data_IF_704327714383
#
_entry.id   IF_704327714383
#
_cell.length_a   1.000
_cell.length_b   1.000
_cell.length_c   1.000
_cell.angle_alpha   90.00
_cell.angle_beta   90.00
_cell.angle_gamma   90.00
#
_symmetry.space_group_name_H-M   'P 1'
#
loop_
_entity.id
_entity.type
_entity.pdbx_description
1 polymer ?
#
# COMPACT_ATOMS: atom_id res chain seq x y z
N UNK A 1 -0.14 8.32 4.59
CA UNK A 1 -0.16 7.06 4.39
C UNK A 1 -1.78 6.58 4.21
N UNK A 2 -2.61 7.35 3.17
CA UNK A 2 -3.94 7.38 2.96
C UNK A 2 -4.46 6.03 2.13
N UNK A 3 -3.51 5.17 1.00
CA UNK A 3 -3.94 4.55 0.45
C UNK A 3 -3.36 2.78 1.23
N UNK A 4 -4.15 2.11 2.40
CA UNK A 4 -3.64 1.04 3.16
C UNK A 4 -4.50 0.13 2.34
N UNK A 5 -5.34 0.14 1.29
CA UNK A 5 -6.21 -0.43 0.64
C UNK A 5 -5.14 -1.51 -1.24
N UNK A 6 -4.69 0.13 -1.49
CA UNK A 6 -4.07 -0.31 -2.55
C UNK A 6 -3.00 -1.05 -2.53
N UNK A 7 -2.06 -1.21 -1.21
CA UNK A 7 -1.18 -2.61 -0.84
C UNK A 7 -1.87 -3.65 -1.50
N UNK A 8 -2.59 -4.03 -1.29
CA UNK A 8 -3.86 -5.35 -1.47
C UNK A 8 -4.09 -5.48 -2.84
N UNK A 9 -4.05 -4.27 -3.37
CA UNK A 9 -4.28 -5.08 -5.09
C UNK A 9 -3.35 -5.09 -5.86
N UNK A 10 -2.17 -3.83 -5.47
CA UNK A 10 -1.02 -3.88 -6.32
C UNK A 10 -0.03 -4.85 -5.94
N UNK A 11 -0.09 -5.81 -4.62
CA UNK A 11 0.76 -7.20 -5.47
C UNK A 11 0.35 -8.31 -5.58
N UNK A 12 -0.58 -8.41 -5.85
CA UNK A 12 -1.50 -9.77 -7.14
C UNK A 12 -1.06 -8.87 -8.12
N UNK A 13 -1.37 -7.81 -8.70
CA UNK A 13 -1.09 -7.25 -10.03
C UNK A 13 0.30 -7.38 -10.43
N UNK A 14 1.39 -6.81 -9.61
CA UNK A 14 2.75 -7.19 -9.68
C UNK A 14 2.98 -8.42 -9.61
N UNK A 15 2.39 -9.63 -9.11
CA UNK A 15 2.46 -10.94 -9.50
C UNK A 15 2.49 -11.71 -10.91
N UNK A 16 1.21 -10.81 -11.21
CA UNK A 16 1.00 -11.41 -12.82
C UNK A 16 1.50 -11.11 -13.81
N UNK A 17 2.40 -9.92 -13.05
CA UNK A 17 3.86 -9.61 -14.65
C UNK A 17 5.22 -10.17 -14.11
N UNK A 18 4.96 -11.18 -13.32
CA UNK A 18 6.31 -12.20 -12.85
C UNK A 18 6.70 -12.91 -13.79
N UNK A 19 7.98 -13.10 -14.12
CA UNK A 19 8.15 -14.20 -14.90
C UNK A 19 7.76 -15.91 -14.34
N UNK A 20 6.85 -16.88 -15.10
CA UNK A 20 6.68 -18.09 -14.38
C UNK A 20 7.80 -18.92 -13.45
N UNK A 21 8.99 -18.91 -13.82
CA UNK A 21 9.74 -19.53 -12.71
C UNK A 21 10.39 -19.34 -11.55
N UNK A 22 9.56 -17.90 -11.28
CA UNK A 22 10.09 -17.29 -9.84
C UNK A 22 8.77 -17.86 -8.48
N UNK A 23 9.39 -18.51 -8.09
CA UNK A 23 8.42 -19.30 -6.76
C UNK A 23 7.92 -17.87 -5.90
N UNK A 24 6.60 -17.46 -6.41
CA UNK A 24 6.25 -15.93 -5.72
C UNK A 24 5.78 -16.24 -4.31
N UNK A 25 5.35 -16.98 -3.53
CA UNK A 25 5.35 -17.15 -2.09
C UNK A 25 7.50 -16.83 -1.36
N UNK A 26 8.20 -17.37 -1.80
CA UNK A 26 9.41 -16.96 -1.11
C UNK A 26 9.93 -15.45 -1.66
N UNK A 27 9.33 -14.71 -2.88
CA UNK A 27 9.74 -13.49 -2.78
C UNK A 27 9.27 -12.59 -2.08
N UNK A 28 7.93 -13.18 -2.07
CA UNK A 28 6.53 -12.61 -1.07
C UNK A 28 7.10 -12.25 0.59
N UNK A 29 7.47 -13.31 0.95
CA UNK A 29 8.02 -13.56 2.31
C UNK A 29 9.45 -13.02 2.62
N UNK A 30 10.62 -13.00 1.63
CA UNK A 30 11.95 -12.54 1.98
C UNK A 30 11.65 -10.66 1.83
N UNK A 31 10.61 -10.15 0.89
CA UNK A 31 10.56 -8.85 0.77
C UNK A 31 10.01 -8.41 1.93
N UNK A 32 8.70 -9.09 2.62
CA UNK A 32 8.06 -9.05 3.58
C UNK A 32 8.87 -8.73 4.89
N UNK A 33 9.95 -9.71 5.29
CA UNK A 33 10.82 -9.76 6.44
C UNK A 33 11.79 -8.58 6.21
N UNK A 34 12.37 -8.22 5.27
CA UNK A 34 13.06 -7.25 5.12
C UNK A 34 12.67 -5.76 5.13
N UNK A 35 10.82 -5.88 4.57
CA UNK A 35 10.54 -4.78 5.13
C UNK A 35 10.25 -4.67 6.54
N UNK A 36 10.13 -5.57 6.86
CA UNK A 36 9.62 -5.46 8.76
C UNK A 36 11.22 -5.01 9.59
N UNK A 37 12.32 -5.66 8.91
CA UNK A 37 13.62 -5.89 9.65
C UNK A 37 13.43 -4.03 9.52
N UNK A 38 13.58 -3.32 8.46
CA UNK A 38 13.76 -2.09 8.09
C UNK A 38 12.86 -1.00 8.71
N UNK A 39 11.44 -1.68 9.07
CA UNK A 39 11.01 -0.89 9.59
C UNK A 39 11.14 -1.15 11.11
N UNK A 40 11.14 -1.90 12.10
CA UNK A 40 11.79 -2.00 13.19
C UNK A 40 13.03 -1.51 13.66
N UNK A 41 13.73 -0.86 12.62
CA UNK A 41 14.87 -0.28 12.94
C UNK A 41 14.92 1.19 12.86
N UNK A 42 13.48 1.31 12.28
CA UNK A 42 13.06 3.22 12.21
C UNK A 42 11.64 3.41 13.46
N UNK A 43 11.12 2.13 13.92
CA UNK A 43 9.99 2.17 14.76
C UNK A 43 10.94 2.34 16.37
N UNK A 44 12.09 1.44 16.38
CA UNK A 44 12.35 1.61 18.04
C UNK A 44 13.22 2.87 18.06
N UNK A 45 14.09 3.63 17.54
CA UNK A 45 14.19 5.06 17.89
C UNK A 45 13.51 5.98 18.27
N UNK A 46 12.32 5.52 17.10
CA UNK A 46 11.39 6.96 17.34
C UNK A 46 10.79 6.61 18.57
N UNK A 47 9.86 5.47 19.41
CA UNK A 47 9.62 5.70 20.41
C UNK A 47 10.52 5.42 21.23
N UNK A 48 11.48 5.32 21.43
CA UNK A 48 12.36 5.10 22.53
C UNK A 48 13.01 6.83 22.75
N UNK A 49 12.53 7.60 21.80
CA UNK A 49 13.00 9.15 21.58
C UNK A 49 12.10 9.89 22.27
N UNK A 50 11.26 9.36 21.54
CA UNK A 50 9.48 10.22 21.22
C UNK A 50 8.77 9.99 23.13
N UNK A 51 8.60 8.54 23.31
CA UNK A 51 7.96 8.41 24.17
C UNK A 51 7.22 7.22 23.75
N UNK A 52 5.85 6.98 24.29
CA UNK A 52 5.00 6.61 23.66
C UNK A 52 3.70 7.35 23.47
N UNK A 53 3.53 8.33 24.18
CA UNK A 53 1.87 9.16 24.48
C UNK A 53 2.52 10.07 23.41
N UNK A 54 3.53 10.34 23.01
CA UNK A 54 4.21 11.75 21.87
C UNK A 54 3.47 10.57 20.40
N UNK A 55 4.62 9.78 21.06
CA UNK A 55 4.71 8.96 19.24
C UNK A 55 3.29 8.67 18.49
N UNK A 56 1.99 8.01 19.83
CA UNK A 56 0.95 7.56 19.52
C UNK A 56 0.22 8.86 18.90
N UNK A 57 0.10 9.71 19.35
CA UNK A 57 -0.51 11.17 19.16
C UNK A 57 -0.08 11.94 18.12
N UNK A 58 1.15 12.20 17.21
CA UNK A 58 1.67 12.17 16.51
C UNK A 58 1.01 11.68 15.05
N UNK A 59 1.06 13.00 14.02
CA UNK A 59 0.34 12.29 12.52
C UNK A 59 1.61 11.78 11.64
N UNK A 60 3.00 11.75 12.25
CA UNK A 60 4.20 11.22 11.65
C UNK A 60 5.39 11.37 12.55
N UNK A 61 5.83 10.60 13.99
CA UNK A 61 6.31 10.34 14.70
C UNK A 61 7.50 10.15 14.25
N UNK A 62 7.87 9.73 13.09
CA UNK A 62 9.26 9.40 12.94
C UNK A 62 10.02 11.14 12.15
N UNK A 63 8.81 11.70 11.44
CA UNK A 63 9.24 13.20 11.04
C UNK A 63 9.52 14.10 12.18
N UNK A 64 9.08 13.91 13.32
CA UNK A 64 8.93 14.32 14.82
C UNK A 64 10.20 13.96 15.45
N UNK A 65 10.53 12.99 15.21
CA UNK A 65 12.12 11.99 15.64
C UNK A 65 13.11 12.87 15.16
N UNK A 66 13.17 12.98 13.52
CA UNK A 66 14.41 13.62 12.80
C UNK A 66 14.52 14.76 13.08
N UNK A 67 13.19 15.83 13.75
CA UNK A 67 13.46 16.90 14.20
C UNK A 67 14.36 17.38 15.35
N UNK A 68 14.17 16.28 16.19
CA UNK A 68 14.54 16.37 17.31
C UNK A 68 15.89 16.00 17.44
N UNK A 69 16.59 14.88 16.64
CA UNK A 69 18.27 14.02 16.56
C UNK A 69 18.94 15.44 16.27
N UNK A 70 19.23 16.05 16.86
CA UNK A 70 20.06 17.68 16.94
C UNK A 70 21.54 17.12 17.35
N UNK A 71 22.00 15.54 16.96
CA UNK A 71 23.49 15.20 17.85
C UNK A 71 24.60 15.55 17.33
N UNK A 72 24.73 15.71 15.93
CA UNK A 72 26.26 16.32 15.40
C UNK A 72 25.55 17.88 14.46
N UNK A 73 26.37 18.86 14.27
CA UNK A 73 26.01 19.35 13.07
C UNK A 73 25.83 19.65 11.53
N UNK A 74 26.44 18.39 11.28
CA UNK A 74 25.98 17.85 10.31
C UNK A 74 24.69 16.57 9.64
N UNK A 75 24.29 16.83 11.02
CA UNK A 75 22.45 16.18 11.05
C UNK A 75 21.26 16.92 11.16
N UNK A 76 21.36 18.22 11.25
CA UNK A 76 20.65 19.19 11.25
C UNK A 76 19.65 19.37 10.12
N UNK A 77 20.08 18.59 9.02
CA UNK A 77 19.23 18.47 8.19
C UNK A 77 18.65 17.98 7.52
N UNK A 78 19.14 16.49 8.56
CA UNK A 78 18.32 15.16 8.16
C UNK A 78 16.92 15.17 7.88
N UNK A 79 15.97 16.01 8.52
CA UNK A 79 14.51 16.37 8.11
C UNK A 79 14.18 16.39 6.72
N UNK A 80 14.83 17.58 6.57
CA UNK A 80 15.02 17.69 4.43
C UNK A 80 15.35 17.01 3.97
N UNK A 81 16.33 16.13 3.95
CA UNK A 81 16.62 14.76 3.28
C UNK A 81 14.98 13.82 3.37
N UNK A 82 14.81 13.52 4.41
CA UNK A 82 13.75 12.67 4.97
C UNK A 82 12.03 12.87 4.27
N UNK A 83 12.45 14.83 4.40
CA UNK A 83 10.97 15.06 3.38
C UNK A 83 11.23 15.02 1.85
N UNK A 84 12.59 14.52 1.82
CA UNK A 84 12.50 14.82 -0.09
C UNK A 84 12.45 13.39 -0.65
N UNK A 85 12.97 11.95 0.12
CA UNK A 85 12.90 10.86 0.01
C UNK A 85 11.46 10.64 -0.01
N UNK A 86 10.71 11.41 1.02
CA UNK A 86 9.31 11.05 0.91
C UNK A 86 8.09 11.94 0.51
N UNK A 87 8.80 12.86 -0.41
CA UNK A 87 7.97 13.33 -1.63
C UNK A 87 8.50 12.30 -2.42
N UNK A 88 9.11 12.16 -2.97
CA UNK A 88 9.18 11.30 -4.35
C UNK A 88 8.74 9.90 -4.00
N UNK A 89 8.96 8.99 -2.82
CA UNK A 89 7.82 8.07 -2.51
C UNK A 89 6.77 8.47 -3.04
N UNK A 90 5.58 9.43 -2.75
CA UNK A 90 4.15 9.61 -2.46
C UNK A 90 4.03 9.55 -4.00
N UNK A 91 5.08 10.53 -4.40
CA UNK A 91 4.43 10.81 -6.35
C UNK A 91 4.47 9.20 -6.93
N UNK A 92 5.73 8.47 -6.72
CA UNK A 92 5.95 7.19 -7.08
C UNK A 92 4.47 5.97 -6.76
N UNK A 93 4.46 6.14 -5.78
CA UNK A 93 3.32 5.17 -5.20
C UNK A 93 2.10 5.98 -5.93
N UNK A 94 1.97 7.13 -5.62
CA UNK A 94 0.53 7.73 -6.78
C UNK A 94 0.40 7.47 -7.88
N UNK A 95 1.60 7.64 -8.75
CA UNK A 95 1.50 6.91 -9.84
C UNK A 95 1.16 5.65 -10.40
N UNK A 96 1.77 4.96 -9.11
CA UNK A 96 1.76 3.35 -9.33
C UNK A 96 0.35 2.97 -9.18
N UNK A 97 -0.42 3.40 -8.47
CA UNK A 97 -1.85 3.87 -8.08
C UNK A 97 -2.70 4.03 -9.20
N UNK A 98 -2.83 5.01 -9.73
CA UNK A 98 -3.47 5.47 -11.17
C UNK A 98 -3.28 4.50 -12.32
N UNK A 99 -1.91 3.99 -12.28
CA UNK A 99 -1.63 2.85 -13.50
C UNK A 99 -2.43 2.03 -13.32
N UNK A 100 -2.52 1.35 -12.00
CA UNK A 100 -3.47 0.11 -11.77
C UNK A 100 -4.55 0.50 -11.68
N UNK A 101 -5.32 0.94 -10.91
CA UNK A 101 -6.80 1.73 -11.15
C UNK A 101 -7.17 1.65 -12.55
N UNK A 102 -6.41 2.30 -13.62
CA UNK A 102 -6.64 2.62 -14.96
C UNK A 102 -6.79 1.29 -15.51
N UNK A 103 -5.82 0.61 -15.14
CA UNK A 103 -5.40 -0.32 -16.15
C UNK A 103 -6.65 -2.07 -15.44
N UNK A 104 -6.94 -2.11 -14.34
CA UNK A 104 -8.29 -2.57 -13.64
C UNK A 104 -9.45 -2.15 -14.31
N UNK A 105 -9.57 -1.14 -14.48
CA UNK A 105 -11.12 -0.63 -15.33
C UNK A 105 -11.26 -0.95 -16.55
N UNK A 106 -10.00 -0.76 -17.14
CA UNK A 106 -9.86 -1.39 -18.55
C UNK A 106 -9.69 -2.42 -18.86
N UNK A 107 -9.74 -3.51 -17.81
CA UNK A 107 -10.03 -5.15 -18.21
C UNK A 107 -11.54 -5.27 -17.82
N UNK A 108 -12.23 -4.57 -16.94
CA UNK A 108 -13.53 -4.50 -17.01
C UNK A 108 -14.16 -3.92 -18.27
N UNK A 109 -13.87 -3.56 -18.98
CA UNK A 109 -14.05 -2.44 -20.17
C UNK A 109 -13.55 -3.06 -21.24
N UNK A 110 -14.31 -4.40 -21.94
CA UNK A 110 -13.32 -4.87 -22.61
C UNK A 110 -13.60 -3.92 -24.07
N UNK A 111 -11.76 -3.44 -24.57
CA UNK A 111 -11.81 -2.77 -25.81
C UNK A 111 -11.71 -1.22 -25.58
N UNK A 112 -11.35 -0.68 -24.09
CA UNK A 112 -10.92 1.05 -24.27
C UNK A 112 -9.63 0.55 -23.38
N UNK A 113 -8.75 1.23 -23.93
CA UNK A 113 -7.02 1.10 -23.68
C UNK A 113 -7.09 2.28 -22.24
N UNK A 114 -6.03 1.51 -21.38
CA UNK A 114 -5.67 1.93 -20.09
C UNK A 114 -5.51 3.70 -20.15
N UNK A 115 -4.91 4.47 -21.52
CA UNK A 115 -4.83 5.47 -21.19
C UNK A 115 -6.01 6.43 -21.53
N UNK A 116 -6.57 5.99 -21.66
CA UNK A 116 -8.41 6.84 -21.65
C UNK A 116 -8.75 6.69 -20.13
N UNK A 117 -8.21 6.13 -19.58
CA UNK A 117 -9.11 6.51 -17.98
C UNK A 117 -7.86 6.65 -17.06
N UNK A 118 -6.74 6.46 -17.44
CA UNK A 118 -5.84 7.31 -16.74
C UNK A 118 -5.69 8.48 -16.28
N UNK A 119 -6.10 9.48 -17.42
CA UNK A 119 -6.26 11.08 -17.44
C UNK A 119 -7.34 11.69 -16.43
N UNK A 120 -8.79 10.64 -16.64
CA UNK A 120 -10.06 11.13 -15.58
C UNK A 120 -9.63 10.62 -14.41
N UNK A 121 -8.83 10.07 -14.19
CA UNK A 121 -8.44 9.01 -12.90
C UNK A 121 -7.61 10.34 -12.01
N UNK A 122 -6.79 10.86 -12.90
CA UNK A 122 -5.57 11.49 -12.28
C UNK A 122 -6.39 13.57 -12.18
N UNK A 123 -6.92 13.51 -13.16
CA UNK A 123 -7.86 14.67 -12.98
C UNK A 123 -8.70 14.84 -11.48
N UNK A 124 -9.58 13.55 -11.50
CA UNK A 124 -10.72 13.48 -10.30
C UNK A 124 -10.00 13.46 -9.08
N UNK A 125 -8.74 13.06 -9.27
CA UNK A 125 -7.73 12.62 -7.93
C UNK A 125 -7.30 14.46 -7.92
N UNK A 126 -6.82 14.92 -8.68
CA UNK A 126 -6.27 16.16 -8.14
C UNK A 126 -7.76 17.28 -7.78
N UNK A 127 -9.13 16.90 -8.15
CA UNK A 127 -9.91 18.02 -7.63
C UNK A 127 -10.49 17.68 -6.47
N UNK A 128 -10.38 16.32 -6.22
CA UNK A 128 -10.47 15.47 -4.86
C UNK A 128 -9.45 16.38 -4.02
N UNK A 129 -8.60 16.32 -4.30
CA UNK A 129 -7.36 16.95 -3.45
C UNK A 129 -7.24 18.32 -3.45
N UNK A 130 -7.87 18.86 -3.87
CA UNK A 130 -7.91 20.71 -3.43
C UNK A 130 -9.35 21.07 -3.06
N UNK A 131 -10.27 19.90 -2.67
CA UNK A 131 -11.36 20.45 -1.70
C UNK A 131 -10.80 20.54 -0.34
N UNK A 132 -11.52 21.88 -0.03
CA UNK A 132 -11.19 22.48 1.58
C UNK A 132 -10.89 21.67 2.73
N UNK A 133 -12.24 20.60 2.58
CA UNK A 133 -12.50 19.65 3.51
C UNK A 133 -11.07 18.80 4.20
N UNK A 134 -10.57 18.47 2.93
CA UNK A 134 -9.64 17.23 2.81
C UNK A 134 -8.35 18.02 3.90
N UNK A 135 -8.12 19.11 3.37
CA UNK A 135 -6.67 19.95 3.96
C UNK A 135 -6.94 19.83 5.66
N UNK A 136 -8.18 19.62 6.11
CA UNK A 136 -8.64 19.83 7.37
C UNK A 136 -8.04 18.63 8.18
N UNK A 137 -7.35 18.67 9.08
CA UNK A 137 -6.67 17.71 10.24
C UNK A 137 -7.70 17.01 11.11
N UNK A 138 -8.75 17.30 11.11
CA UNK A 138 -9.86 16.75 12.09
C UNK A 138 -10.66 15.49 11.27
N UNK A 139 -10.79 15.89 9.56
CA UNK A 139 -10.92 14.80 8.81
C UNK A 139 -9.97 13.86 8.14
N UNK A 140 -9.16 14.48 8.37
CA UNK A 140 -7.66 13.74 8.65
C UNK A 140 -7.71 12.37 9.53
N UNK A 141 -7.78 12.82 10.88
CA UNK A 141 -7.57 12.20 12.02
C UNK A 141 -9.28 10.78 12.25
N UNK A 142 -10.32 11.24 11.60
CA UNK A 142 -11.37 10.96 11.32
C UNK A 142 -10.89 9.99 9.90
N UNK A 143 -10.35 9.89 9.53
CA UNK A 143 -10.19 8.45 8.14
C UNK A 143 -8.81 7.81 8.79
N UNK A 144 -8.19 8.22 9.69
CA UNK A 144 -6.77 7.59 10.16
C UNK A 144 -7.25 6.77 11.50
N UNK A 145 -8.68 7.05 11.41
CA UNK A 145 -8.79 6.17 13.13
C UNK A 145 -8.43 4.88 13.47
N UNK A 146 -7.82 4.71 14.32
CA UNK A 146 -7.86 2.92 14.58
C UNK A 146 -8.97 2.30 14.49
N UNK A 147 -9.74 2.35 14.63
CA UNK A 147 -11.25 1.64 14.69
C UNK A 147 -11.66 1.59 12.83
N UNK A 148 -11.86 2.43 12.48
CA UNK A 148 -12.12 1.80 10.74
C UNK A 148 -11.31 1.39 9.73
N UNK A 149 -10.65 2.02 10.17
CA UNK A 149 -9.02 1.71 9.15
C UNK A 149 -8.89 0.57 9.03
N UNK A 150 -8.69 -0.36 10.27
CA UNK A 150 -7.91 -2.02 10.52
C UNK A 150 -9.47 -2.57 10.22
N UNK A 151 -10.73 -2.23 10.58
CA UNK A 151 -12.12 -3.22 10.45
C UNK A 151 -12.11 -3.33 8.98
N UNK A 152 -11.76 -2.28 8.24
CA UNK A 152 -12.08 -2.42 6.41
C UNK A 152 -11.07 -3.15 5.92
N UNK A 153 -9.81 -3.20 6.41
CA UNK A 153 -8.44 -3.61 6.06
C UNK A 153 -9.07 -5.35 6.21
N UNK A 154 -9.24 -5.91 7.53
CA UNK A 154 -9.33 -7.45 7.81
C UNK A 154 -10.49 -7.91 6.89
N UNK A 155 -11.93 -7.20 6.38
CA UNK A 155 -12.42 -7.57 5.40
C UNK A 155 -11.50 -8.15 3.74
N UNK A 156 -11.16 -7.41 3.54
CA UNK A 156 -10.04 -7.28 2.09
C UNK A 156 -9.28 -8.89 2.36
N UNK A 157 -8.31 -8.68 3.80
CA UNK A 157 -7.07 -9.55 3.67
C UNK A 157 -7.98 -10.51 3.88
N UNK A 158 -8.62 -11.13 4.82
CA UNK A 158 -9.18 -12.20 5.88
C UNK A 158 -10.46 -12.51 5.57
N UNK A 159 -11.48 -11.73 5.13
CA UNK A 159 -12.94 -12.31 4.37
C UNK A 159 -12.70 -12.70 2.82
N UNK A 160 -12.07 -11.71 2.03
CA UNK A 160 -12.05 -12.21 0.87
C UNK A 160 -11.77 -13.49 0.52
N UNK A 161 -10.29 -13.66 1.05
CA UNK A 161 -9.57 -14.70 0.39
C UNK A 161 -10.52 -16.31 0.84
N UNK A 162 -10.88 -15.92 2.48
CA UNK A 162 -11.55 -16.74 2.82
C UNK A 162 -12.87 -17.56 2.32
N UNK A 163 -13.20 -16.79 1.57
CA UNK A 163 -14.64 -16.85 1.06
C UNK A 163 -13.97 -17.74 -0.42
N UNK A 164 -13.12 -17.09 -1.01
CA UNK A 164 -12.40 -17.93 -2.19
C UNK A 164 -12.08 -19.15 -1.90
N UNK A 165 -11.65 -19.44 -1.09
CA UNK A 165 -10.97 -20.73 -0.13
C UNK A 165 -12.06 -21.36 0.29
N UNK A 166 -13.18 -21.02 0.39
CA UNK A 166 -14.18 -22.04 0.96
C UNK A 166 -14.85 -22.12 -0.68
N UNK A 167 -15.14 -21.71 -1.36
CA UNK A 167 -15.86 -21.53 -2.61
C UNK A 167 -14.57 -22.70 -3.45
N UNK A 168 -13.53 -22.44 -3.40
CA UNK A 168 -12.61 -23.50 -3.73
C UNK A 168 -12.77 -24.94 -3.27
N UNK A 169 -13.19 -25.24 -1.69
CA UNK A 169 -13.11 -26.69 -1.28
C UNK A 169 -14.65 -27.39 -1.75
N UNK A 170 -15.48 -26.18 -1.76
CA UNK A 170 -16.66 -26.77 -2.43
C UNK A 170 -16.92 -27.27 -3.80
N UNK A 171 -16.15 -26.50 -4.15
CA UNK A 171 -16.36 -27.01 -6.02
C UNK A 171 -14.94 -27.79 -6.57
N UNK A 172 -14.03 -28.19 -6.01
CA UNK A 172 -12.76 -28.81 -6.16
C UNK A 172 -12.75 -29.74 -7.13
N UNK A 173 -13.77 -30.49 -7.29
CA UNK A 173 -13.87 -31.60 -7.62
C UNK A 173 -14.15 -31.45 -9.71
N UNK A 174 -14.40 -30.32 -9.15
CA UNK A 174 -14.97 -28.90 -10.73
C UNK A 174 -13.32 -28.66 -11.29
N UNK A 175 -12.37 -27.35 -10.87
CA UNK A 175 -11.84 -26.88 -10.73
C UNK A 175 -10.41 -27.81 -10.85
N UNK A 176 -10.28 -28.58 -10.16
CA UNK A 176 -8.57 -29.32 -10.31
C UNK A 176 -8.40 -30.08 -11.10
N UNK A 177 -9.03 -30.34 -12.54
CA UNK A 177 -9.02 -31.21 -13.59
C UNK A 177 -8.58 -29.75 -14.52
N UNK A 178 -9.04 -28.83 -14.53
CA UNK A 178 -8.98 -27.85 -14.43
C UNK A 178 -7.85 -26.57 -14.99
N UNK A 179 -7.36 -26.80 -13.65
CA UNK A 179 -5.94 -25.96 -13.28
C UNK A 179 -4.63 -26.58 -13.25
N UNK A 180 -4.41 -28.57 -13.65
CA UNK A 180 -3.84 -29.19 -14.34
C UNK A 180 -3.69 -29.02 -15.81
N UNK A 181 -4.81 -28.84 -16.38
CA UNK A 181 -4.34 -28.13 -17.88
C UNK A 181 -3.70 -27.19 -18.27
N UNK A 182 -4.49 -26.22 -17.26
CA UNK A 182 -3.55 -24.83 -17.45
C UNK A 182 -1.92 -24.93 -17.08
N UNK A 183 -1.20 -25.64 -15.52
CA UNK A 183 -0.40 -25.95 -15.30
C UNK A 183 1.05 -26.96 -16.10
N UNK A 184 -0.14 -27.34 -17.31
CA UNK A 184 0.99 -28.40 -18.23
C UNK A 184 0.77 -27.48 -19.66
N UNK A 185 0.28 -26.98 -19.86
CA UNK A 185 0.60 -25.18 -20.86
C UNK A 185 1.55 -24.74 -20.71
N UNK A 186 2.00 -23.90 -19.81
CA UNK A 186 2.88 -23.34 -19.18
C UNK A 186 4.63 -23.90 -19.21
#
# INVERSE_FOLDING_TARGET
TACLFAELVILPMLTTNLKDNVKIFKVILTSSLCFTILFLLILFPTIMVLGYDLAKTAINPYYLFTRQVQAFSFVQRVESFNLMAWFITVLFKLSLHNYIAANLVSKCFKKVSFKFFAIPFILALCIVSNLPQIGNIYFLKIFIMPYLMPAVKFVFIFVVPSIILLIYFIRRKKIDPKLNELRNQN
#
